data_IF_655467834110
#
_entry.id   IF_655467834110
#
_cell.length_a   1.000
_cell.length_b   1.000
_cell.length_c   1.000
_cell.angle_alpha   90.00
_cell.angle_beta   90.00
_cell.angle_gamma   90.00
#
_symmetry.space_group_name_H-M   'P 1'
#
loop_
_entity.id
_entity.type
_entity.pdbx_description
1 polymer ?
#
# COMPACT_ATOMS: atom_id res chain seq x y z
N UNK A 1 -24.59 -13.14 -6.95
CA UNK A 1 -23.92 -13.91 -8.46
C UNK A 1 -24.93 -13.97 -9.90
N UNK A 2 -26.21 -13.52 -9.87
CA UNK A 2 -26.47 -13.64 -10.94
C UNK A 2 -26.79 -11.84 -11.73
N UNK A 3 -26.35 -11.38 -11.31
CA UNK A 3 -26.96 -9.39 -11.54
C UNK A 3 -25.48 -8.90 -12.63
N UNK A 4 -24.49 -9.83 -11.79
CA UNK A 4 -22.98 -9.00 -12.47
C UNK A 4 -23.05 -9.83 -14.07
N UNK A 5 -23.42 -11.18 -14.44
CA UNK A 5 -23.13 -12.03 -15.08
C UNK A 5 -24.42 -11.41 -16.07
N UNK A 6 -25.38 -11.16 -16.33
CA UNK A 6 -26.69 -10.73 -16.93
C UNK A 6 -25.57 -8.83 -17.24
N UNK A 7 -25.22 -8.10 -16.68
CA UNK A 7 -24.49 -6.88 -16.92
C UNK A 7 -23.30 -7.16 -18.02
N UNK A 8 -22.73 -8.37 -17.99
CA UNK A 8 -21.94 -8.44 -19.28
C UNK A 8 -22.55 -9.78 -20.29
N UNK A 9 -23.19 -9.98 -20.24
CA UNK A 9 -23.98 -10.37 -21.40
C UNK A 9 -24.80 -9.36 -22.08
N UNK A 10 -25.44 -8.61 -21.73
CA UNK A 10 -26.36 -7.55 -22.24
C UNK A 10 -25.32 -6.48 -22.72
N UNK A 11 -24.34 -6.19 -22.15
CA UNK A 11 -23.45 -5.27 -23.22
C UNK A 11 -22.50 -5.86 -24.48
N UNK A 12 -22.95 -7.31 -24.43
CA UNK A 12 -22.18 -7.86 -25.88
C UNK A 12 -23.33 -7.95 -27.03
N UNK A 13 -24.00 -8.17 -27.21
CA UNK A 13 -24.90 -7.79 -27.89
C UNK A 13 -25.50 -6.80 -28.50
N UNK A 14 -25.42 -5.57 -27.85
CA UNK A 14 -25.58 -4.29 -28.77
C UNK A 14 -24.70 -2.68 -29.05
N UNK A 15 -23.07 -3.60 -28.84
CA UNK A 15 -22.14 -2.71 -28.64
C UNK A 15 -21.22 -3.25 -29.72
N UNK A 16 -20.65 -2.61 -30.95
CA UNK A 16 -19.64 -2.36 -31.78
C UNK A 16 -20.14 -3.29 -33.03
N UNK A 17 -20.62 -2.18 -33.97
CA UNK A 17 -20.22 -2.07 -35.22
C UNK A 17 -19.28 -1.90 -36.17
N UNK A 18 -18.31 -0.85 -35.58
CA UNK A 18 -17.42 -0.82 -35.54
C UNK A 18 -16.24 -0.81 -35.09
N UNK A 19 -14.74 -1.37 -35.45
CA UNK A 19 -13.57 -1.84 -34.26
C UNK A 19 -12.97 -0.10 -34.08
N UNK A 20 -13.00 0.78 -35.02
CA UNK A 20 -12.71 2.00 -34.65
C UNK A 20 -12.89 2.85 -33.66
N UNK A 21 -14.76 2.80 -33.36
CA UNK A 21 -15.46 3.05 -32.27
C UNK A 21 -15.41 2.71 -31.01
N UNK A 22 -14.76 1.08 -31.23
CA UNK A 22 -14.36 0.55 -30.18
C UNK A 22 -13.22 1.17 -29.53
N UNK A 23 -11.89 0.95 -30.14
CA UNK A 23 -10.39 1.59 -30.23
C UNK A 23 -10.73 3.03 -29.35
N UNK A 24 -11.26 3.77 -29.89
CA UNK A 24 -11.88 4.99 -29.15
C UNK A 24 -12.52 5.49 -27.86
N UNK A 25 -13.51 4.28 -27.71
CA UNK A 25 -13.90 4.21 -26.41
C UNK A 25 -13.16 3.50 -25.54
N UNK A 26 -12.45 2.57 -25.77
CA UNK A 26 -11.17 2.07 -25.10
C UNK A 26 -10.01 2.80 -24.40
N UNK A 27 -9.88 3.52 -25.09
CA UNK A 27 -8.87 4.62 -25.32
C UNK A 27 -9.47 5.87 -24.51
N UNK A 28 -10.66 6.35 -24.57
CA UNK A 28 -11.15 7.31 -23.33
C UNK A 28 -11.43 6.85 -21.96
N UNK A 29 -11.54 5.34 -22.14
CA UNK A 29 -11.78 4.33 -20.68
C UNK A 29 -10.43 4.46 -19.87
N UNK A 30 -9.40 4.22 -20.87
CA UNK A 30 -7.96 4.30 -20.34
C UNK A 30 -7.74 5.31 -20.33
N UNK A 31 -8.00 6.69 -20.51
CA UNK A 31 -7.10 7.86 -20.27
C UNK A 31 -7.97 8.06 -19.11
N UNK A 32 -9.44 7.96 -18.77
CA UNK A 32 -10.05 8.36 -17.65
C UNK A 32 -10.09 7.63 -16.50
N UNK A 33 -9.45 7.09 -16.92
CA UNK A 33 -8.97 5.30 -15.35
C UNK A 33 -7.49 6.28 -15.34
N UNK A 34 -6.56 6.69 -16.13
CA UNK A 34 -5.43 7.65 -15.49
C UNK A 34 -5.75 8.65 -14.96
N UNK A 35 -6.52 9.11 -15.06
CA UNK A 35 -6.95 10.54 -14.74
C UNK A 35 -7.38 10.36 -13.03
N UNK A 36 -8.27 9.56 -13.50
CA UNK A 36 -8.52 9.15 -11.89
C UNK A 36 -7.16 8.57 -11.14
N UNK A 37 -6.59 7.82 -11.50
CA UNK A 37 -5.40 7.17 -10.79
C UNK A 37 -4.69 8.33 -10.72
N UNK A 38 -4.11 9.82 -11.11
CA UNK A 38 -3.33 10.05 -10.68
C UNK A 38 -3.44 11.36 -9.65
N UNK A 39 -4.93 11.20 -8.84
CA UNK A 39 -5.01 12.03 -8.22
C UNK A 39 -4.63 11.67 -6.53
N UNK A 40 -4.15 12.63 -5.79
CA UNK A 40 -3.99 12.61 -4.71
C UNK A 40 -4.86 12.44 -3.57
N UNK A 41 -5.14 11.49 -2.72
CA UNK A 41 -6.28 11.16 -2.04
C UNK A 41 -5.84 11.86 -0.38
N UNK A 42 -7.06 12.34 0.34
CA UNK A 42 -6.75 12.56 1.44
C UNK A 42 -7.26 11.93 2.76
N UNK A 43 -6.34 11.89 3.71
CA UNK A 43 -6.33 10.35 5.00
C UNK A 43 -7.40 10.39 5.44
N UNK A 44 -8.88 11.42 5.34
CA UNK A 44 -9.72 11.29 6.11
C UNK A 44 -10.69 10.44 5.35
N UNK A 45 -10.14 10.25 3.61
CA UNK A 45 -11.30 8.92 3.29
C UNK A 45 -11.03 7.49 3.31
N UNK A 46 -10.39 7.67 4.43
CA UNK A 46 -9.17 6.10 4.97
C UNK A 46 -9.38 5.79 6.74
N UNK A 47 -10.46 5.31 6.65
CA UNK A 47 -10.99 4.90 7.75
C UNK A 47 -10.25 3.87 9.13
N UNK A 48 -9.84 3.09 7.92
CA UNK A 48 -8.31 2.26 8.80
C UNK A 48 -7.38 3.28 8.48
N UNK A 49 -6.99 3.88 8.31
CA UNK A 49 -5.89 5.09 9.19
C UNK A 49 -6.24 5.55 10.58
N UNK A 50 -5.51 5.07 11.36
CA UNK A 50 -5.17 5.88 13.20
C UNK A 50 -5.48 6.80 12.83
N UNK A 51 -5.76 8.03 13.87
CA UNK A 51 -6.20 9.61 13.84
C UNK A 51 -4.19 9.48 14.50
N UNK A 52 -3.57 9.13 14.83
CA UNK A 52 -2.26 9.02 15.76
C UNK A 52 -1.76 9.18 14.58
N UNK A 53 -1.54 8.04 13.90
CA UNK A 53 -0.59 8.04 11.95
C UNK A 53 -0.98 8.98 11.21
N UNK A 54 -2.48 9.37 11.26
CA UNK A 54 -2.61 10.85 10.27
C UNK A 54 -1.93 12.05 10.65
N UNK A 55 -2.55 12.15 11.66
CA UNK A 55 -0.48 13.29 12.94
C UNK A 55 0.77 13.25 12.22
N UNK A 56 1.58 12.24 12.71
CA UNK A 56 2.36 12.30 12.24
C UNK A 56 2.63 12.06 11.08
N UNK A 57 1.92 12.11 10.29
CA UNK A 57 1.99 11.92 8.42
C UNK A 57 2.20 13.44 8.22
N UNK A 58 1.26 13.67 8.69
CA UNK A 58 1.26 15.41 8.66
C UNK A 58 2.58 15.71 9.28
N UNK A 59 3.02 15.84 10.42
CA UNK A 59 4.25 15.77 11.14
C UNK A 59 5.78 15.79 10.39
N UNK A 60 5.72 14.80 9.50
CA UNK A 60 6.75 14.86 8.63
C UNK A 60 5.90 15.27 7.08
N UNK A 61 5.13 15.89 7.33
CA UNK A 61 5.41 16.83 5.90
C UNK A 61 4.67 16.20 4.92
N UNK A 62 3.69 14.79 5.06
CA UNK A 62 2.66 14.52 4.18
C UNK A 62 1.41 14.76 4.51
N UNK A 63 0.90 15.33 3.15
CA UNK A 63 -0.28 16.35 3.53
C UNK A 63 -1.72 14.97 3.21
N UNK A 64 -1.33 14.42 2.06
CA UNK A 64 -2.35 13.61 1.44
C UNK A 64 -1.68 12.33 1.06
N UNK A 65 -2.13 11.03 0.16
CA UNK A 65 -1.55 9.84 -0.32
C UNK A 65 -1.10 10.31 -1.51
N UNK A 66 -0.32 9.30 -1.79
CA UNK A 66 0.03 9.96 -3.45
C UNK A 66 -0.50 8.44 -3.94
N UNK A 67 -1.04 8.89 -5.57
CA UNK A 67 -1.56 7.38 -6.49
C UNK A 67 -0.95 6.13 -6.03
N UNK A 68 0.05 6.20 -6.05
CA UNK A 68 0.60 4.67 -5.73
C UNK A 68 0.00 4.18 -4.52
N UNK A 69 0.02 4.82 -3.63
CA UNK A 69 -0.51 4.57 -2.13
C UNK A 69 -1.86 5.09 -1.95
N UNK A 70 -2.34 5.14 -2.39
CA UNK A 70 -4.09 5.03 -2.41
C UNK A 70 -4.95 3.87 -3.33
N UNK A 71 -3.87 3.67 -4.10
CA UNK A 71 -3.92 2.44 -5.29
C UNK A 71 -4.31 1.55 -5.07
N UNK A 72 -2.60 1.48 -3.65
CA UNK A 72 -2.47 -0.08 -3.45
C UNK A 72 -2.89 -0.27 -1.26
N UNK A 73 -2.99 1.11 -1.47
CA UNK A 73 -4.16 0.65 0.38
C UNK A 73 -4.59 -0.64 0.77
N UNK A 74 -5.71 -0.46 0.21
CA UNK A 74 -6.53 -1.77 0.55
C UNK A 74 -6.56 -2.74 0.45
N UNK A 75 -5.89 -3.32 -0.82
CA UNK A 75 -5.29 -4.65 -1.26
C UNK A 75 -4.03 -4.79 -0.24
N UNK A 76 -3.13 -4.41 0.64
CA UNK A 76 -2.15 -4.41 1.37
C UNK A 76 -2.97 -4.69 2.80
N UNK A 77 -3.61 -3.63 3.05
CA UNK A 77 -4.42 -3.89 4.35
C UNK A 77 -5.16 -5.39 4.30
N UNK A 78 -5.84 -5.22 3.23
CA UNK A 78 -7.18 -6.53 3.17
C UNK A 78 -5.75 -7.76 2.97
N UNK A 79 -4.54 -7.58 2.83
CA UNK A 79 -3.81 -9.14 2.94
C UNK A 79 -3.91 -10.22 1.78
N UNK A 80 -4.19 -8.67 0.35
CA UNK A 80 -4.14 -9.31 -1.09
C UNK A 80 -2.88 -9.48 -1.87
N UNK A 81 -2.97 -10.43 -2.62
CA UNK A 81 -1.70 -9.95 -3.68
C UNK A 81 -1.93 -8.96 -4.55
N UNK A 82 -0.69 -8.72 -4.95
CA UNK A 82 -0.82 -6.98 -5.83
C UNK A 82 0.72 -6.95 -7.22
N UNK A 83 0.95 -6.89 -7.58
CA UNK A 83 1.75 -6.31 -8.35
C UNK A 83 1.77 -4.42 -8.48
N UNK A 84 2.64 -3.92 -7.96
CA UNK A 84 2.53 -2.31 -8.17
C UNK A 84 3.45 -1.69 -9.45
N UNK A 85 2.88 -1.09 -9.81
CA UNK A 85 4.24 0.01 -10.89
C UNK A 85 4.41 1.28 -10.93
N UNK A 86 5.44 1.90 -10.74
CA UNK A 86 5.39 3.39 -10.42
C UNK A 86 6.76 3.86 -10.40
N UNK A 87 7.10 4.88 -11.32
CA UNK A 87 8.39 5.75 -10.99
C UNK A 87 8.95 5.71 -9.82
N UNK A 88 10.38 5.81 -9.89
CA UNK A 88 11.05 6.34 -8.58
C UNK A 88 11.20 7.83 -7.58
N UNK A 89 10.89 7.58 -6.37
CA UNK A 89 10.44 8.78 -5.82
C UNK A 89 9.01 9.07 -5.52
N UNK A 90 7.79 7.87 -6.56
CA UNK A 90 6.58 7.97 -6.19
C UNK A 90 5.82 7.62 -4.55
N UNK A 91 7.01 7.52 -3.30
CA UNK A 91 6.07 7.03 -3.06
C UNK A 91 6.04 5.08 -2.12
N UNK A 92 6.39 4.47 -2.87
CA UNK A 92 6.30 3.17 -3.00
C UNK A 92 6.71 2.65 -1.84
N UNK A 93 7.61 3.07 -0.92
CA UNK A 93 8.15 2.62 0.08
C UNK A 93 6.53 2.77 1.27
N UNK A 94 6.30 3.82 1.16
CA UNK A 94 5.20 4.27 1.89
C UNK A 94 3.62 3.66 1.79
N UNK A 95 3.81 3.36 0.67
CA UNK A 95 2.78 2.52 -0.28
C UNK A 95 2.19 1.22 0.89
N UNK A 96 3.50 0.58 0.71
CA UNK A 96 3.40 -0.70 1.53
C UNK A 96 3.21 -0.51 2.85
N UNK A 97 4.07 0.17 3.61
CA UNK A 97 4.68 0.06 4.76
C UNK A 97 3.21 0.39 5.45
N UNK A 98 3.31 1.91 5.29
CA UNK A 98 1.46 2.53 6.02
C UNK A 98 0.27 1.52 6.07
N UNK A 99 0.13 0.42 5.33
CA UNK A 99 -1.35 -0.42 5.29
C UNK A 99 -0.88 -1.60 6.11
N UNK A 100 0.36 -1.77 5.98
CA UNK A 100 0.64 -3.16 6.71
C UNK A 100 0.63 -2.60 8.07
N UNK A 101 1.17 -1.71 8.75
CA UNK A 101 1.32 -1.04 10.26
C UNK A 101 0.06 -1.05 10.32
N UNK A 102 -0.76 -0.30 9.90
CA UNK A 102 -2.35 -0.03 10.32
C UNK A 102 -3.03 -1.73 9.92
N UNK A 103 -3.36 -2.56 9.51
CA UNK A 103 -3.62 -4.22 9.28
C UNK A 103 -3.12 -4.86 10.86
N UNK A 104 -1.71 -4.42 11.14
CA UNK A 104 -1.45 -4.84 12.11
C UNK A 104 -1.55 -4.26 13.63
N UNK A 105 -1.86 -3.41 13.73
CA UNK A 105 -2.83 -2.32 14.36
C UNK A 105 -4.34 -2.83 14.79
N UNK A 106 -4.96 -3.08 13.61
CA UNK A 106 -6.25 -3.51 13.64
C UNK A 106 -6.06 -4.66 14.32
N UNK A 107 -5.21 -5.99 14.11
CA UNK A 107 -5.02 -7.20 14.30
C UNK A 107 -4.62 -7.17 15.40
N UNK A 108 -4.31 -5.98 16.56
CA UNK A 108 -3.37 -6.56 17.66
C UNK A 108 -2.18 -6.97 17.78
N UNK A 109 -1.42 -6.86 16.94
CA UNK A 109 -0.17 -7.39 16.66
C UNK A 109 0.67 -7.21 17.54
N UNK A 110 0.86 -5.15 17.85
CA UNK A 110 1.25 -4.62 18.27
C UNK A 110 1.60 -4.70 20.24
N UNK A 111 0.24 -5.57 20.49
CA UNK A 111 -0.19 -5.61 22.04
C UNK A 111 0.72 -6.76 22.49
N UNK A 112 1.39 -6.72 23.99
CA UNK A 112 2.19 -7.34 24.57
C UNK A 112 1.28 -8.31 24.71
N UNK A 113 1.84 -9.67 24.43
CA UNK A 113 1.54 -11.13 24.38
C UNK A 113 1.35 -11.54 25.73
N UNK A 114 0.86 -12.51 26.69
CA UNK A 114 1.26 -12.84 27.80
C UNK A 114 2.33 -14.05 27.82
N UNK A 115 2.28 -14.79 26.14
CA UNK A 115 3.39 -15.28 25.28
C UNK A 115 4.64 -15.14 25.02
N UNK A 116 6.05 -15.22 25.65
CA UNK A 116 6.88 -14.92 25.00
C UNK A 116 7.42 -14.78 23.46
N UNK A 117 6.26 -15.53 22.65
CA UNK A 117 7.06 -16.03 21.19
C UNK A 117 7.34 -14.61 20.15
N UNK A 118 8.22 -14.68 20.32
CA UNK A 118 8.69 -13.61 19.01
C UNK A 118 8.05 -13.78 17.81
N UNK A 119 6.85 -13.78 17.13
CA UNK A 119 6.48 -13.89 15.92
C UNK A 119 7.84 -12.70 14.92
N UNK A 120 7.61 -13.79 14.02
CA UNK A 120 7.77 -13.05 12.56
C UNK A 120 6.58 -12.53 11.49
N UNK A 121 6.01 -11.71 11.69
CA UNK A 121 5.28 -10.99 10.86
C UNK A 121 5.06 -10.44 9.37
N UNK A 122 6.44 -10.17 9.07
CA UNK A 122 6.80 -9.56 7.78
C UNK A 122 7.96 -10.45 7.14
N UNK A 123 8.05 -10.26 5.94
CA UNK A 123 9.71 -10.20 5.55
C UNK A 123 9.56 -9.66 3.89
N UNK A 124 10.36 -8.08 4.45
CA UNK A 124 10.65 -7.10 2.99
C UNK A 124 12.17 -7.45 2.25
N UNK A 125 12.34 -7.48 0.91
CA UNK A 125 13.21 -7.92 0.34
C UNK A 125 13.97 -6.48 -0.54
N UNK A 126 14.61 -6.12 -0.17
CA UNK A 126 15.19 -5.14 -0.97
C UNK A 126 16.63 -5.52 -1.49
N UNK A 127 17.11 -5.23 -2.90
CA UNK A 127 18.05 -5.21 -3.54
C UNK A 127 19.51 -4.84 -2.93
N UNK A 128 19.65 -3.71 -2.41
CA UNK A 128 20.25 -3.37 -1.58
C UNK A 128 20.66 -2.75 0.04
N UNK A 129 21.64 -2.36 0.55
CA UNK A 129 21.59 -2.30 1.83
C UNK A 129 21.17 -0.84 2.70
N UNK A 130 21.49 -0.13 1.32
CA UNK A 130 20.61 1.20 1.45
C UNK A 130 19.29 1.02 1.52
N UNK A 131 18.37 1.18 0.55
CA UNK A 131 17.02 0.29 0.36
C UNK A 131 16.90 0.04 2.01
N UNK A 132 17.46 -1.47 2.29
CA UNK A 132 16.87 -1.91 3.19
C UNK A 132 17.03 -0.64 4.94
N UNK A 133 17.55 0.20 4.71
CA UNK A 133 18.07 1.12 5.47
C UNK A 133 17.08 1.95 5.60
N UNK A 134 16.84 2.41 4.69
CA UNK A 134 15.36 3.23 4.25
C UNK A 134 13.80 3.13 4.25
N UNK A 135 13.43 1.55 3.87
CA UNK A 135 12.14 0.66 4.36
C UNK A 135 12.24 0.83 5.94
N UNK A 136 13.34 -0.11 6.62
CA UNK A 136 13.56 0.33 8.10
C UNK A 136 13.38 1.75 8.67
N UNK A 137 13.82 2.84 8.30
CA UNK A 137 13.43 3.87 9.17
C UNK A 137 11.98 4.45 8.88
N UNK A 138 11.69 4.08 7.30
CA UNK A 138 10.34 4.11 7.15
C UNK A 138 9.45 3.58 8.05
N UNK A 139 9.08 2.95 8.37
CA UNK A 139 8.69 1.55 9.11
C UNK A 139 8.31 2.57 10.90
N UNK A 140 9.77 2.20 11.05
CA UNK A 140 10.04 3.44 12.35
C UNK A 140 9.50 4.16 12.91
N UNK A 141 9.37 5.18 11.61
CA UNK A 141 8.30 6.65 11.62
C UNK A 141 7.41 6.29 11.91
N UNK A 142 6.76 5.50 11.44
CA UNK A 142 5.03 4.92 11.53
C UNK A 142 4.75 4.90 13.04
N UNK A 143 6.06 4.15 13.81
CA UNK A 143 5.24 3.67 15.35
C UNK A 143 4.74 4.85 16.08
N UNK A 144 3.87 4.43 17.11
CA UNK A 144 3.29 5.74 17.54
C UNK A 144 3.91 5.62 19.29
N UNK A 145 4.66 4.82 19.39
CA UNK A 145 5.21 4.88 20.84
C UNK A 145 6.79 4.32 20.32
N UNK A 146 7.50 4.26 21.12
CA UNK A 146 9.06 3.65 21.39
C UNK A 146 8.88 2.22 21.52
N UNK A 147 8.94 1.09 21.34
CA UNK A 147 9.25 -0.17 21.30
C UNK A 147 7.65 -0.53 20.67
N UNK A 148 6.78 0.10 20.01
CA UNK A 148 5.74 -0.09 19.82
C UNK A 148 5.94 -2.06 18.84
N UNK A 149 6.72 -1.88 18.00
CA UNK A 149 7.10 -3.22 17.14
C UNK A 149 8.61 -3.43 17.35
N UNK A 150 8.98 -4.57 16.61
CA UNK A 150 10.76 -4.10 16.02
C UNK A 150 10.97 -4.35 14.47
N UNK A 151 11.75 -3.89 14.32
CA UNK A 151 12.45 -3.76 12.43
C UNK A 151 13.75 -4.45 12.81
N UNK A 152 13.81 -5.43 12.60
CA UNK A 152 15.40 -6.18 12.01
C UNK A 152 15.35 -6.08 10.53
N UNK A 153 16.75 -5.14 10.14
CA UNK A 153 17.31 -5.16 9.30
C UNK A 153 18.53 -6.07 9.21
N UNK A 154 18.79 -6.88 7.94
CA UNK A 154 19.88 -7.97 8.10
C UNK A 154 20.25 -7.70 6.22
N UNK A 155 21.31 -7.50 6.09
CA UNK A 155 22.47 -7.52 4.74
C UNK A 155 23.87 -8.08 4.76
N UNK A 156 24.23 -8.36 3.59
CA UNK A 156 25.50 -8.28 3.51
C UNK A 156 26.65 -7.87 4.17
N UNK A 157 27.92 -7.88 3.94
CA UNK A 157 29.25 -6.37 4.44
C UNK A 157 29.32 -6.34 5.72
N UNK A 158 28.34 -6.66 6.85
CA UNK A 158 28.87 -6.43 8.02
C UNK A 158 28.64 -7.68 9.18
N UNK A 159 29.08 -7.84 10.04
CA UNK A 159 28.73 -9.21 10.76
C UNK A 159 27.51 -9.29 11.60
N UNK A 160 27.08 -10.73 11.42
CA UNK A 160 25.33 -10.81 11.73
C UNK A 160 25.23 -10.76 13.11
N UNK A 161 26.53 -10.63 13.75
CA UNK A 161 26.36 -10.17 15.61
C UNK A 161 26.29 -8.41 15.83
N UNK A 162 26.29 -7.64 14.73
CA UNK A 162 26.16 -6.36 14.78
C UNK A 162 24.67 -5.86 14.04
N UNK A 163 24.05 -6.66 14.30
CA UNK A 163 22.61 -6.33 12.71
C UNK A 163 21.38 -7.17 13.83
#
# INVERSE_FOLDING_TARGET
NDVFQRNMKTKVSDVVKNPQELMVGLKKEKEEEKKELSKEEDFDTYPEITEKTKEKLKESGIASLFPIQSSTFKHIYDNKDLIARDLTGSGKTLAFCLPLVERYRKLEYFTPKKTFARNLYTVIMTPTRELALQVSNELKKLMHRENEYRVLTVYGGVPIEHQ
#
